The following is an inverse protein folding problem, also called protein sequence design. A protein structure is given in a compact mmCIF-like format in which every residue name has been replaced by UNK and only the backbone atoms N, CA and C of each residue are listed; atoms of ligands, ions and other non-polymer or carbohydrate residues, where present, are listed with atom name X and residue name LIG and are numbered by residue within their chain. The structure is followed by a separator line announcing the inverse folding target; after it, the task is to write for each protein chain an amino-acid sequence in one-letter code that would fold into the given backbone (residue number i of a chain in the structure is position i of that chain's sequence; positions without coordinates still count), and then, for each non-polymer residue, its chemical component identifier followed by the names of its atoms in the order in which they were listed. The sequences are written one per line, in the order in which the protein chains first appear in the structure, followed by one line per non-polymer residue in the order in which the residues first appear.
data_IF_964656990542
#
_entry.id   IF_964656990542
#
_cell.length_a   1.000
_cell.length_b   1.000
_cell.length_c   1.000
_cell.angle_alpha   90.00
_cell.angle_beta   90.00
_cell.angle_gamma   90.00
#
_symmetry.space_group_name_H-M   'P 1'
#
loop_
_entity.id
_entity.type
_entity.pdbx_description
1 polymer ?
#
# COMPACT_ATOMS: atom_id res chain seq x y z
N UNK A 1 11.59 -0.06 -10.19
CA UNK A 1 10.70 0.00 -8.80
C UNK A 1 11.95 -0.95 -8.42
N UNK A 2 12.12 -1.24 -6.69
CA UNK A 2 13.18 -1.79 -6.39
C UNK A 2 12.28 -3.41 -6.10
N UNK A 3 13.26 -4.47 -6.18
CA UNK A 3 13.18 -5.40 -5.69
C UNK A 3 11.91 -5.90 -4.40
N UNK A 4 12.20 -4.98 -3.06
CA UNK A 4 11.82 -5.49 -2.50
C UNK A 4 10.14 -5.24 -2.31
N UNK A 5 10.03 -3.96 -3.10
CA UNK A 5 8.59 -3.89 -3.21
C UNK A 5 7.84 -4.28 -4.12
N UNK A 6 8.82 -4.52 -5.37
CA UNK A 6 7.97 -6.07 -5.90
C UNK A 6 7.67 -7.22 -5.13
N UNK A 7 8.40 -7.32 -4.96
CA UNK A 7 8.01 -9.04 -4.06
C UNK A 7 7.23 -8.44 -2.70
N UNK A 8 7.57 -7.41 -2.34
CA UNK A 8 5.73 -7.18 -1.14
C UNK A 8 4.70 -7.27 -1.93
N UNK A 9 4.69 -6.68 -3.35
CA UNK A 9 3.48 -6.70 -4.26
C UNK A 9 3.07 -8.31 -4.63
N UNK A 10 4.05 -8.55 -4.78
CA UNK A 10 3.35 -10.27 -5.23
C UNK A 10 3.14 -10.99 -4.19
N UNK A 11 3.59 -10.84 -2.67
CA UNK A 11 2.81 -11.07 -1.77
C UNK A 11 1.82 -10.81 -1.39
N UNK A 12 1.18 -9.49 -1.73
CA UNK A 12 -0.07 -9.23 -1.33
C UNK A 12 -0.90 -9.79 -2.45
N UNK A 13 -0.67 -9.60 -3.87
CA UNK A 13 -1.45 -10.23 -4.77
C UNK A 13 -1.58 -11.64 -4.48
N UNK A 14 -0.63 -12.74 -3.80
CA UNK A 14 -1.38 -14.14 -3.40
C UNK A 14 -2.16 -14.03 -2.05
N UNK A 15 -2.02 -13.28 -1.12
CA UNK A 15 -2.99 -13.13 -0.03
C UNK A 15 -4.48 -12.57 -0.20
N UNK A 16 -4.71 -12.14 -1.38
CA UNK A 16 -6.05 -11.21 -1.30
C UNK A 16 -5.79 -11.09 -3.12
N UNK A 17 -7.04 -10.29 -3.23
CA UNK A 17 -7.34 -9.78 -4.54
C UNK A 17 -7.77 -8.02 -4.72
N UNK A 18 -6.61 -7.18 -4.06
CA UNK A 18 -6.89 -5.77 -4.26
C UNK A 18 -7.16 -5.52 -5.80
N UNK A 19 -7.85 -4.08 -5.27
CA UNK A 19 -8.66 -3.80 -6.39
C UNK A 19 -7.34 -2.66 -6.67
N UNK A 20 -6.08 -2.17 -6.02
CA UNK A 20 -4.97 -0.91 -6.69
C UNK A 20 -3.96 -1.07 -5.07
N UNK A 21 -3.16 -0.93 -5.53
CA UNK A 21 -1.89 -0.82 -4.48
C UNK A 21 -0.88 0.56 -4.68
N UNK A 22 -1.32 1.19 -3.67
CA UNK A 22 -0.22 2.53 -3.82
C UNK A 22 0.91 2.99 -2.92
N UNK A 23 1.92 3.04 -3.70
CA UNK A 23 3.47 3.52 -2.98
C UNK A 23 3.49 4.47 -3.08
N UNK A 24 3.04 5.33 -1.37
CA UNK A 24 3.28 6.47 -1.05
C UNK A 24 4.22 6.98 -0.32
N UNK A 25 5.26 6.61 -0.23
CA UNK A 25 6.12 6.79 0.52
C UNK A 25 7.49 5.50 0.60
N UNK A 26 9.03 6.13 0.58
CA UNK A 26 9.93 5.35 0.24
C UNK A 26 10.82 6.34 0.93
N UNK A 27 11.71 5.38 2.06
CA UNK A 27 12.60 5.98 2.92
C UNK A 27 14.11 5.15 2.43
N UNK A 28 15.29 5.64 2.05
CA UNK A 28 16.32 5.45 1.41
C UNK A 28 17.54 5.90 2.25
N UNK A 29 18.35 5.40 2.43
CA UNK A 29 20.03 5.84 2.92
C UNK A 29 20.53 6.88 2.09
N UNK A 30 20.81 8.34 2.31
CA UNK A 30 21.82 9.64 1.76
C UNK A 30 22.96 9.11 1.48
N UNK A 31 23.63 8.23 2.05
CA UNK A 31 24.88 7.72 1.31
C UNK A 31 24.93 6.67 0.15
N UNK A 32 23.75 5.77 0.45
CA UNK A 32 24.07 4.52 -0.81
C UNK A 32 22.75 4.74 -1.69
N UNK A 33 21.49 5.55 -0.89
CA UNK A 33 20.09 5.86 -1.79
C UNK A 33 19.45 4.09 -1.73
N UNK A 34 20.41 3.32 -0.71
CA UNK A 34 19.52 1.72 -0.54
C UNK A 34 18.31 2.42 0.03
N UNK A 35 16.89 0.98 -0.08
CA UNK A 35 15.69 0.75 0.08
C UNK A 35 15.81 0.97 2.05
N UNK A 36 15.32 2.01 2.99
CA UNK A 36 15.68 1.81 4.56
C UNK A 36 13.50 0.65 4.66
N UNK A 37 12.98 1.40 4.00
CA UNK A 37 11.30 1.29 4.61
C UNK A 37 10.60 1.81 3.28
N UNK A 38 9.37 1.11 3.40
CA UNK A 38 8.52 2.28 2.22
C UNK A 38 6.90 2.07 2.90
N UNK A 39 6.10 2.65 2.19
CA UNK A 39 4.65 2.51 2.61
C UNK A 39 3.79 2.23 1.26
N UNK A 40 3.16 1.31 1.86
CA UNK A 40 2.03 0.47 0.60
C UNK A 40 0.38 0.93 1.18
N UNK A 41 -0.41 1.56 -0.15
CA UNK A 41 -1.75 1.63 0.41
C UNK A 41 -2.39 0.49 -0.47
N UNK A 42 -3.74 0.04 0.40
CA UNK A 42 -4.17 -1.34 -0.73
C UNK A 42 -5.54 -1.06 -0.43
N UNK A 43 -6.03 -0.86 -1.78
CA UNK A 43 -7.42 -0.80 -1.62
C UNK A 43 -8.37 -2.13 -1.76
N UNK A 44 -8.96 -2.98 -1.17
CA UNK A 44 -9.80 -3.74 -1.29
C UNK A 44 -11.43 -3.67 -1.54
N UNK A 45 -12.03 -4.60 -2.20
CA UNK A 45 -13.52 -5.07 -2.55
C UNK A 45 -14.00 -4.75 -1.06
N UNK A 46 -15.51 -4.03 -1.05
CA UNK A 46 -16.26 -4.07 -0.22
C UNK A 46 -16.88 -5.31 0.96
N UNK A 47 -16.96 -5.18 2.22
CA UNK A 47 -16.87 -6.32 2.58
C UNK A 47 -15.64 -7.22 3.40
N UNK A 48 -14.68 -6.50 2.95
CA UNK A 48 -13.13 -6.92 3.30
C UNK A 48 -13.22 -6.72 4.88
N UNK A 49 -12.60 -7.51 5.51
CA UNK A 49 -12.43 -7.35 7.19
C UNK A 49 -10.84 -6.57 6.91
N UNK A 50 -10.91 -5.20 6.69
CA UNK A 50 -9.34 -4.78 6.35
C UNK A 50 -8.60 -4.64 7.43
N UNK A 51 -9.05 -4.88 9.21
CA UNK A 51 -8.36 -5.14 9.85
C UNK A 51 -7.38 -6.45 10.23
N UNK A 52 -8.24 -7.29 9.90
CA UNK A 52 -8.17 -8.72 10.12
C UNK A 52 -6.82 -9.05 8.54
N UNK A 53 -6.80 -8.35 7.42
CA UNK A 53 -6.43 -8.47 6.42
C UNK A 53 -5.00 -7.51 6.30
N UNK A 54 -5.03 -6.37 6.88
CA UNK A 54 -3.62 -6.27 7.62
C UNK A 54 -2.63 -7.15 8.07
N UNK A 55 -3.49 -7.56 8.96
CA UNK A 55 -2.57 -8.65 9.93
C UNK A 55 -1.78 -9.66 9.01
N UNK A 56 -3.02 -10.17 8.32
CA UNK A 56 -2.56 -11.48 7.46
C UNK A 56 -1.34 -10.53 6.57
N UNK A 57 -1.51 -9.48 5.75
CA UNK A 57 -0.57 -9.20 4.86
C UNK A 57 0.89 -8.64 5.35
N UNK A 58 0.82 -8.56 6.88
CA UNK A 58 2.07 -8.35 7.39
C UNK A 58 2.66 -9.56 7.94
N UNK A 59 1.47 -10.77 7.69
CA UNK A 59 2.84 -12.04 7.78
C UNK A 59 2.78 -12.98 6.82
N UNK A 60 2.61 -12.55 5.76
CA UNK A 60 3.02 -12.64 4.11
C UNK A 60 3.99 -12.05 3.47
N UNK A 61 4.52 -10.45 4.11
CA UNK A 61 5.19 -10.13 3.76
C UNK A 61 6.93 -10.43 3.91
N UNK A 62 7.44 -11.06 2.95
CA UNK A 62 8.92 -11.69 2.83
C UNK A 62 9.93 -10.43 2.87
N UNK A 63 9.32 -9.10 2.62
CA UNK A 63 10.61 -7.84 2.61
C UNK A 63 12.00 -7.65 3.57
N UNK A 64 12.77 -7.19 3.05
CA UNK A 64 14.24 -7.72 4.06
C UNK A 64 14.06 -5.85 4.31
N UNK A 65 13.03 -5.42 4.13
CA UNK A 65 12.88 -3.67 5.22
C UNK A 65 11.40 -3.51 5.53
N UNK A 66 11.37 -2.71 6.48
CA UNK A 66 9.91 -2.57 6.82
C UNK A 66 8.88 -1.74 6.27
N UNK A 67 8.19 -2.10 6.19
CA UNK A 67 6.84 -2.09 5.39
C UNK A 67 5.75 -1.14 5.79
N UNK A 68 5.05 -0.25 6.35
CA UNK A 68 3.88 0.68 6.53
C UNK A 68 2.71 0.18 5.65
N UNK A 69 1.86 -0.30 6.07
CA UNK A 69 0.49 -0.91 5.02
C UNK A 69 -0.41 -0.25 5.98
N UNK A 70 -1.57 0.50 4.68
CA UNK A 70 -2.63 1.17 4.79
C UNK A 70 -3.88 0.30 3.99
N UNK A 71 -4.96 -0.21 4.95
CA UNK A 71 -5.85 -0.81 3.90
C UNK A 71 -6.81 -0.34 3.97
N UNK A 72 -7.78 -0.47 2.75
CA UNK A 72 -9.27 0.31 2.76
C UNK A 72 -9.68 -0.01 2.02
N UNK A 73 -11.65 -0.34 2.16
CA UNK A 73 -12.12 -0.75 1.42
C UNK A 73 -12.62 0.57 0.18
N UNK A 74 -13.16 0.12 -0.84
CA UNK A 74 -13.36 1.05 -1.79
C UNK A 74 -13.99 1.91 -1.40
N UNK A 75 -15.44 1.89 -0.40
CA UNK A 75 -16.39 2.57 -0.32
C UNK A 75 -15.55 3.25 1.00
N UNK A 76 -14.59 3.30 1.83
CA UNK A 76 -14.18 3.91 3.11
C UNK A 76 -12.68 4.69 2.00
N UNK A 77 -12.03 4.28 0.83
CA UNK A 77 -11.26 5.22 0.19
C UNK A 77 -11.78 6.58 -0.73
N UNK A 78 -13.06 5.98 -1.13
CA UNK A 78 -14.02 7.26 -1.75
C UNK A 78 -13.99 8.11 -0.64
N UNK A 79 -14.69 7.69 0.21
CA UNK A 79 -15.32 8.68 1.61
C UNK A 79 -14.37 9.50 1.76
N UNK A 80 -13.23 9.29 2.03
CA UNK A 80 -12.18 9.24 2.63
C UNK A 80 -11.50 10.50 1.95
N UNK A 81 -11.39 10.17 0.22
CA UNK A 81 -10.79 10.87 -0.60
C UNK A 81 -11.96 12.34 -0.70
N UNK A 82 -13.14 12.15 -0.40
CA UNK A 82 -13.71 13.58 -0.77
C UNK A 82 -13.44 14.60 -0.03
N UNK A 83 -12.35 14.26 1.39
CA UNK A 83 -12.17 15.27 2.32
C UNK A 83 -10.70 15.20 1.89
N UNK A 84 -10.06 16.93 1.09
CA UNK A 84 -9.58 16.60 1.16
C UNK A 84 -7.81 17.01 2.37
N UNK A 85 -8.40 16.75 3.06
CA UNK A 85 -7.53 16.86 4.23
C UNK A 85 -7.46 15.43 5.06
N UNK A 86 -8.24 14.83 4.54
CA UNK A 86 -7.73 13.00 4.74
C UNK A 86 -6.31 12.79 4.66
N UNK A 87 -5.98 11.63 5.21
CA UNK A 87 -5.02 11.37 4.86
C UNK A 87 -4.93 10.31 3.76
N UNK A 88 -6.02 9.67 3.23
CA UNK A 88 -6.42 9.13 1.99
C UNK A 88 -6.04 9.85 1.13
N UNK A 89 -6.29 11.66 0.63
CA UNK A 89 -6.03 12.27 0.15
C UNK A 89 -4.54 12.58 0.06
N UNK A 90 -4.16 12.64 0.71
CA UNK A 90 -2.13 12.93 0.75
C UNK A 90 -1.64 11.55 0.29
N UNK A 91 -2.68 10.30 0.37
CA UNK A 91 -1.85 9.08 -0.28
C UNK A 91 -2.23 9.38 -1.33
N UNK A 92 -3.19 9.57 -2.07
CA UNK A 92 -3.15 10.04 -3.65
C UNK A 92 -2.64 11.44 -4.22
N UNK A 93 -2.25 12.09 -3.63
CA UNK A 93 -2.31 12.94 -4.04
C UNK A 93 0.08 12.68 -4.06
N UNK A 94 0.42 12.14 -3.62
CA UNK A 94 2.17 11.78 -2.92
C UNK A 94 2.16 10.59 -3.72
N UNK A 95 0.97 9.15 -4.02
CA UNK A 95 1.40 7.92 -4.31
C UNK A 95 1.50 7.81 -5.86
N UNK A 96 1.77 6.99 -6.23
CA UNK A 96 1.90 6.41 -7.33
C UNK A 96 1.15 5.03 -7.36
N UNK A 97 0.22 4.57 -8.07
CA UNK A 97 0.18 3.59 -8.50
C UNK A 97 0.61 2.31 -9.20
N UNK A 98 0.75 1.29 -8.11
CA UNK A 98 2.05 0.29 -8.68
C UNK A 98 0.82 -0.96 -9.24
N UNK A 99 -0.15 -1.15 -8.93
CA UNK A 99 -1.18 -2.23 -9.22
C UNK A 99 -2.63 -1.10 -9.41
N UNK A 100 -2.96 -2.09 -10.83
CA UNK A 100 -4.74 -1.40 -10.36
C UNK A 100 -4.68 -0.36 -11.33
N UNK A 101 -5.94 -0.04 -11.38
CA UNK A 101 -6.29 1.54 -12.42
C UNK A 101 -5.67 2.93 -11.88
N UNK A 102 -5.04 3.66 -12.71
CA UNK A 102 -4.54 5.00 -12.65
C UNK A 102 -6.01 5.50 -11.93
N UNK A 103 -6.53 6.06 -12.13
CA UNK A 103 -7.57 6.88 -11.49
C UNK A 103 -8.58 6.18 -10.45
#
# INVERSE_FOLDING_TARGET
MSESIRQAVADILRACQPLKIILFAEKRTMSTGKLKAFSLCVVVPEGTDCRQLRTRLHLALSADVPVNLSVYTTEEWGDLLADETSYAALIARKGQVIYGPQT
#
